data_IF_247631495688
#
_entry.id   IF_247631495688
#
_cell.length_a   1.000
_cell.length_b   1.000
_cell.length_c   1.000
_cell.angle_alpha   90.00
_cell.angle_beta   90.00
_cell.angle_gamma   90.00
#
_symmetry.space_group_name_H-M   'P 1'
#
loop_
_entity.id
_entity.type
_entity.pdbx_description
1 polymer ?
#
# COMPACT_ATOMS: atom_id res chain seq x y z
N UNK A 1 -10.04 -5.08 -12.75
CA UNK A 1 -10.04 -3.61 -12.79
C UNK A 1 -8.63 -3.85 -13.42
N UNK A 2 -8.48 -3.29 -14.63
CA UNK A 2 -7.09 -2.84 -15.96
C UNK A 2 -6.85 -1.23 -15.44
N UNK A 3 -5.51 -0.58 -14.32
CA UNK A 3 -5.48 0.20 -14.27
C UNK A 3 -4.27 1.30 -15.30
N UNK A 4 -3.80 2.12 -15.95
CA UNK A 4 -2.65 2.11 -16.75
C UNK A 4 -1.90 2.47 -16.11
N UNK A 5 -0.55 2.39 -16.54
CA UNK A 5 0.84 3.09 -15.71
C UNK A 5 0.70 4.63 -15.61
N UNK A 6 -0.15 5.62 -16.26
CA UNK A 6 -0.15 6.70 -15.95
C UNK A 6 -1.64 6.79 -14.59
N UNK A 7 -2.51 6.15 -14.44
CA UNK A 7 -2.84 5.75 -13.41
C UNK A 7 -2.51 5.49 -11.82
N UNK A 8 -1.49 3.98 -12.31
CA UNK A 8 -1.01 3.90 -10.99
C UNK A 8 0.26 3.60 -11.51
N UNK A 9 1.51 3.41 -10.49
CA UNK A 9 2.27 2.94 -10.43
C UNK A 9 2.80 2.72 -8.86
N UNK A 10 4.28 1.36 -9.07
CA UNK A 10 4.85 1.46 -8.20
C UNK A 10 6.02 1.18 -7.86
N UNK A 11 6.61 1.50 -6.39
CA UNK A 11 7.47 1.54 -5.86
C UNK A 11 8.11 0.61 -4.94
N UNK A 12 8.88 -0.69 -5.02
CA UNK A 12 9.01 -1.17 -3.81
C UNK A 12 10.45 -1.23 -3.10
N UNK A 13 10.15 -1.46 -2.03
CA UNK A 13 10.72 -1.36 -0.76
C UNK A 13 11.57 -2.76 -0.30
N UNK A 14 12.40 -3.15 -0.52
CA UNK A 14 13.26 -4.75 -0.32
C UNK A 14 14.15 -4.71 0.51
N UNK A 15 13.99 -4.85 1.73
CA UNK A 15 15.49 -4.99 2.17
C UNK A 15 16.08 -6.44 2.34
N UNK A 16 15.58 -7.32 2.13
CA UNK A 16 16.21 -8.43 1.72
C UNK A 16 16.97 -8.87 0.49
N UNK A 17 16.29 -8.20 0.30
CA UNK A 17 16.33 -8.84 -1.57
C UNK A 17 15.67 -10.29 -1.98
N UNK A 18 14.07 -9.92 -1.07
CA UNK A 18 13.27 -10.52 -0.98
C UNK A 18 12.40 -11.38 -2.58
N UNK A 19 12.99 -11.05 -3.47
CA UNK A 19 12.40 -11.49 -4.81
C UNK A 19 10.90 -10.91 -5.09
N UNK A 20 10.61 -9.87 -4.67
CA UNK A 20 9.27 -9.24 -4.50
C UNK A 20 9.46 -8.02 -5.66
N UNK A 21 10.73 -7.59 -5.51
CA UNK A 21 11.02 -6.66 -6.65
C UNK A 21 11.09 -7.80 -8.06
N UNK A 22 12.19 -8.85 -8.45
CA UNK A 22 12.35 -9.88 -9.27
C UNK A 22 10.54 -10.08 -10.11
N UNK A 23 9.87 -10.74 -8.85
CA UNK A 23 8.52 -11.17 -9.31
C UNK A 23 7.59 -10.06 -10.27
N UNK A 24 7.78 -8.40 -10.12
CA UNK A 24 7.31 -7.88 -10.90
C UNK A 24 7.78 -7.01 -11.89
N UNK A 25 8.85 -7.74 -11.94
CA UNK A 25 10.29 -6.46 -12.67
C UNK A 25 9.18 -6.06 -14.10
N UNK A 26 8.83 -6.94 -15.16
CA UNK A 26 8.28 -6.98 -16.02
C UNK A 26 7.09 -6.15 -15.86
N UNK A 27 6.03 -5.52 -14.54
CA UNK A 27 5.29 -4.75 -14.53
C UNK A 27 5.32 -3.48 -15.66
N UNK A 28 4.90 -2.58 -15.91
CA UNK A 28 4.58 -1.19 -16.85
C UNK A 28 4.62 -0.06 -15.50
N UNK A 29 4.08 -1.11 -14.68
CA UNK A 29 3.81 -0.17 -13.47
C UNK A 29 4.67 0.54 -12.76
N UNK A 30 5.84 -0.56 -12.16
CA UNK A 30 6.72 -0.71 -11.36
C UNK A 30 7.64 0.68 -12.16
N UNK A 31 8.20 1.18 -11.32
CA UNK A 31 9.22 1.92 -11.42
C UNK A 31 10.69 1.91 -10.74
N UNK A 32 10.37 0.93 -10.11
CA UNK A 32 11.29 0.56 -9.55
C UNK A 32 11.62 -0.35 -8.17
N UNK A 33 12.77 -0.41 -7.88
CA UNK A 33 12.43 -1.30 -6.44
C UNK A 33 13.73 -0.65 -5.60
N UNK A 34 13.88 -0.27 -4.19
CA UNK A 34 14.41 0.07 -3.67
C UNK A 34 15.24 -0.81 -2.43
N UNK A 35 16.41 -1.60 -2.82
CA UNK A 35 17.09 -2.51 -2.27
C UNK A 35 18.53 -2.30 -1.48
N UNK A 36 18.50 -3.56 -0.77
CA UNK A 36 20.12 -3.12 0.12
C UNK A 36 19.95 -1.74 0.91
N UNK A 37 19.17 -0.96 1.68
CA UNK A 37 19.27 -0.49 2.26
C UNK A 37 20.23 0.23 3.36
N UNK A 38 21.36 0.44 2.83
CA UNK A 38 22.34 1.39 3.77
C UNK A 38 21.84 2.42 3.94
N UNK A 39 22.93 3.25 4.82
CA UNK A 39 22.12 4.66 5.23
C UNK A 39 22.08 5.65 4.27
N UNK A 40 23.47 5.25 3.12
CA UNK A 40 23.20 6.72 1.81
C UNK A 40 22.11 6.40 1.06
N UNK A 41 21.83 4.57 0.54
CA UNK A 41 20.68 4.52 -0.37
C UNK A 41 19.36 4.98 0.78
N UNK A 42 19.51 4.84 1.46
CA UNK A 42 18.05 5.25 2.18
C UNK A 42 18.11 6.62 2.29
N UNK A 43 18.78 7.25 2.41
CA UNK A 43 18.96 9.24 2.20
C UNK A 43 18.43 9.11 0.62
N UNK A 44 18.93 8.91 -0.07
CA UNK A 44 18.57 9.00 -1.70
C UNK A 44 17.45 8.74 -1.97
N UNK A 45 16.71 7.74 -1.26
CA UNK A 45 15.29 7.50 -1.77
C UNK A 45 14.88 8.45 -1.44
N UNK A 46 14.91 8.57 0.01
CA UNK A 46 13.80 9.92 0.23
C UNK A 46 14.36 11.11 0.10
N UNK A 47 15.32 11.61 -0.39
CA UNK A 47 15.31 12.64 -1.49
C UNK A 47 14.53 12.44 -2.69
N UNK A 48 14.87 11.35 -3.06
CA UNK A 48 13.98 11.39 -4.63
C UNK A 48 12.60 11.30 -4.21
N UNK A 49 11.93 10.61 -3.29
CA UNK A 49 10.57 10.92 -2.75
C UNK A 49 10.18 11.85 -2.43
N UNK A 50 11.24 12.55 -1.91
CA UNK A 50 10.64 14.43 -1.38
C UNK A 50 10.64 15.37 -2.88
N UNK A 51 11.17 14.77 -3.11
CA UNK A 51 11.41 15.72 -5.05
C UNK A 51 10.67 15.74 -5.61
N UNK A 52 10.01 14.23 -5.49
CA UNK A 52 8.48 14.00 -6.53
C UNK A 52 7.37 14.54 -5.67
N UNK A 53 7.45 14.63 -4.45
CA UNK A 53 6.09 15.46 -3.80
C UNK A 53 6.67 16.89 -3.89
N UNK A 54 7.75 17.78 -4.34
CA UNK A 54 7.49 19.16 -4.59
C UNK A 54 7.51 19.06 -6.22
N UNK A 55 7.59 18.38 -6.58
CA UNK A 55 7.43 18.07 -8.24
C UNK A 55 5.50 18.38 -8.76
N UNK A 56 5.17 17.50 -7.59
CA UNK A 56 3.57 17.12 -7.65
C UNK A 56 2.86 18.34 -7.03
N UNK A 57 3.26 18.90 -6.10
CA UNK A 57 2.62 20.28 -5.20
C UNK A 57 3.44 21.47 -6.52
N UNK A 58 4.21 21.57 -7.06
CA UNK A 58 4.45 22.82 -8.15
C UNK A 58 3.13 22.62 -9.35
N UNK A 59 3.19 21.32 -10.07
CA UNK A 59 2.43 20.83 -10.78
C UNK A 59 0.60 21.45 -10.60
N UNK A 60 0.18 20.63 -9.36
CA UNK A 60 -0.55 21.16 -8.83
C UNK A 60 -1.39 22.65 -8.42
N UNK A 61 -0.18 23.64 -8.05
CA UNK A 61 -0.36 24.94 -8.23
C UNK A 61 -0.30 25.41 -9.63
N UNK A 62 0.42 25.22 -10.61
CA UNK A 62 -0.16 25.78 -11.84
C UNK A 62 -1.44 25.39 -12.39
N UNK A 63 -1.57 24.28 -11.81
CA UNK A 63 -2.87 24.08 -12.97
C UNK A 63 -3.99 24.20 -11.63
N UNK A 64 -3.94 25.25 -10.35
CA UNK A 64 -5.62 25.08 -9.77
C UNK A 64 -6.18 23.81 -9.24
N UNK A 65 -4.69 22.99 -8.80
CA UNK A 65 -5.70 21.73 -8.19
C UNK A 65 -4.82 21.61 -6.65
N UNK A 66 -5.55 20.90 -5.82
CA UNK A 66 -5.57 20.30 -4.79
C UNK A 66 -5.12 18.85 -4.40
N UNK A 67 -5.47 18.00 -5.03
CA UNK A 67 -5.68 16.16 -5.48
C UNK A 67 -5.59 15.83 -6.42
N UNK A 68 -5.11 15.06 -6.27
CA UNK A 68 -4.41 14.26 -7.38
C UNK A 68 -4.95 13.56 -8.43
N UNK A 69 -6.62 13.32 -7.84
CA UNK A 69 -7.64 12.99 -8.85
C UNK A 69 -8.12 13.70 -9.35
N UNK A 70 -8.05 15.52 -9.30
CA UNK A 70 -8.20 16.27 -10.02
C UNK A 70 -7.10 16.90 -11.18
N UNK A 71 -5.92 16.42 -10.84
CA UNK A 71 -4.88 16.42 -11.66
C UNK A 71 -5.25 15.35 -12.78
N UNK A 72 -5.40 13.71 -12.75
CA UNK A 72 -5.79 12.96 -13.41
C UNK A 72 -7.08 13.28 -14.26
N UNK A 73 -7.99 14.13 -14.09
CA UNK A 73 -8.87 14.31 -14.67
C UNK A 73 -8.72 15.40 -15.76
N UNK A 74 -7.76 16.11 -15.12
CA UNK A 74 -7.18 17.49 -16.41
C UNK A 74 -6.07 17.14 -17.65
N UNK A 75 -5.73 15.70 -16.93
CA UNK A 75 -4.59 14.72 -18.03
C UNK A 75 -5.69 14.15 -18.78
N UNK A 76 -6.90 13.30 -18.62
CA UNK A 76 -8.23 12.81 -19.63
C UNK A 76 -8.83 13.75 -20.05
N UNK A 77 -8.67 15.05 -20.14
CA UNK A 77 -9.32 15.62 -21.03
C UNK A 77 -7.97 15.96 -22.22
N UNK A 78 -7.07 16.29 -21.57
CA UNK A 78 -5.50 16.82 -22.76
C UNK A 78 -5.57 17.93 -22.39
N UNK A 79 -6.34 18.68 -20.63
CA UNK A 79 -5.62 20.10 -20.49
C UNK A 79 -4.09 20.20 -20.29
N UNK A 80 -3.91 19.02 -19.20
CA UNK A 80 -2.12 18.95 -19.48
C UNK A 80 -1.30 17.58 -20.10
N UNK A 81 0.22 17.76 -20.43
CA UNK A 81 0.40 16.58 -21.37
C UNK A 81 0.91 15.82 -19.99
N UNK A 82 1.22 15.68 -19.22
CA UNK A 82 2.37 15.10 -18.30
C UNK A 82 1.11 13.98 -17.49
N UNK A 83 1.28 12.77 -17.23
CA UNK A 83 0.43 12.09 -16.67
C UNK A 83 0.65 11.70 -15.05
N UNK A 84 0.29 11.63 -14.20
CA UNK A 84 0.67 12.07 -12.56
C UNK A 84 0.05 10.69 -12.21
N UNK A 85 0.68 9.62 -12.24
CA UNK A 85 0.00 8.67 -11.67
C UNK A 85 -0.23 8.50 -9.70
N UNK A 86 -0.92 7.51 -9.30
CA UNK A 86 -1.21 7.12 -7.93
C UNK A 86 0.25 6.61 -7.47
N UNK A 87 1.26 7.12 -6.38
CA UNK A 87 2.73 6.06 -6.34
C UNK A 87 1.92 5.58 -5.09
N UNK A 88 2.22 4.08 -5.07
CA UNK A 88 2.36 3.26 -4.17
C UNK A 88 3.64 2.75 -3.48
N UNK A 89 4.09 3.20 -2.38
CA UNK A 89 5.09 2.44 -1.83
C UNK A 89 4.52 1.28 -1.32
N UNK A 90 5.75 -0.04 -0.95
CA UNK A 90 5.43 -0.92 -1.12
C UNK A 90 6.50 -1.30 -0.56
N UNK A 91 6.69 -1.26 1.50
CA UNK A 91 7.38 -2.10 1.69
C UNK A 91 6.99 -3.43 2.48
N UNK A 92 7.82 -4.58 1.40
CA UNK A 92 7.72 -5.96 2.52
C UNK A 92 8.54 -6.47 3.39
N UNK A 93 8.14 -6.90 4.45
CA UNK A 93 8.59 -6.78 5.76
C UNK A 93 9.72 -5.75 6.86
N UNK A 94 8.60 -4.64 6.33
CA UNK A 94 9.13 -3.23 7.23
C UNK A 94 9.64 -3.58 8.36
N UNK A 95 9.27 -4.51 9.36
CA UNK A 95 9.61 -4.79 10.78
C UNK A 95 11.83 -4.45 10.46
N UNK A 96 12.09 -5.30 9.76
CA UNK A 96 13.50 -5.22 9.61
C UNK A 96 13.97 -3.76 8.76
N UNK A 97 13.38 -3.17 8.05
CA UNK A 97 13.53 -1.69 7.70
C UNK A 97 13.44 -1.24 8.96
N UNK A 98 12.52 -1.19 9.98
CA UNK A 98 12.36 -0.48 10.97
C UNK A 98 13.42 -0.42 12.15
N UNK A 99 14.31 -1.80 12.23
CA UNK A 99 15.07 -2.23 13.06
C UNK A 99 16.54 -1.38 12.70
N UNK A 100 16.81 -1.78 11.20
CA UNK A 100 18.28 -1.18 11.14
C UNK A 100 18.31 0.65 10.49
N UNK A 101 16.94 0.88 9.48
CA UNK A 101 16.95 2.46 9.33
C UNK A 101 15.71 3.01 9.99
N UNK A 102 15.53 3.74 11.29
CA UNK A 102 14.64 3.95 12.07
C UNK A 102 14.18 5.50 11.46
N UNK A 103 15.28 6.09 11.22
CA UNK A 103 15.26 7.34 10.99
C UNK A 103 14.63 7.14 9.52
N UNK A 104 14.63 6.55 8.85
CA UNK A 104 14.56 6.46 7.25
C UNK A 104 12.52 6.00 7.82
N UNK A 105 12.40 5.20 8.19
CA UNK A 105 11.08 4.73 8.07
C UNK A 105 10.37 5.96 9.08
N UNK A 106 10.45 6.79 9.72
CA UNK A 106 9.63 7.70 10.34
C UNK A 106 9.89 8.95 9.48
N UNK A 107 10.56 8.91 8.59
CA UNK A 107 10.60 9.66 7.06
C UNK A 107 9.66 9.66 6.45
N UNK A 108 9.51 8.15 6.28
CA UNK A 108 8.72 7.75 4.90
C UNK A 108 7.25 7.41 5.52
N UNK A 109 7.06 7.82 6.79
CA UNK A 109 5.60 7.63 7.38
C UNK A 109 5.20 9.17 7.41
N UNK A 110 6.19 10.08 7.41
CA UNK A 110 5.39 11.14 7.83
C UNK A 110 5.41 11.43 6.04
N UNK A 111 6.18 11.32 5.08
CA UNK A 111 6.31 11.55 4.00
C UNK A 111 4.74 11.22 3.13
N UNK A 112 4.63 9.97 3.25
CA UNK A 112 3.36 9.47 2.98
C UNK A 112 2.11 10.15 3.40
N UNK A 113 2.40 10.38 4.88
CA UNK A 113 0.78 11.05 5.30
C UNK A 113 0.65 12.31 4.74
N UNK A 114 2.07 13.25 4.67
CA UNK A 114 1.62 14.63 3.88
C UNK A 114 1.26 14.35 2.47
N UNK A 115 2.15 13.35 1.51
CA UNK A 115 1.87 12.55 0.54
C UNK A 115 0.40 12.44 0.26
N UNK A 116 -0.73 12.42 0.66
CA UNK A 116 -1.72 11.76 0.55
C UNK A 116 -2.28 12.65 -0.13
N UNK A 117 -2.72 14.01 -0.14
CA UNK A 117 -3.59 14.32 -1.61
C UNK A 117 -2.57 14.73 -3.11
N UNK A 118 -1.57 14.15 -2.58
CA UNK A 118 -0.60 14.93 -3.72
C UNK A 118 -0.95 12.86 -4.56
N UNK A 119 -1.15 12.48 -4.08
CA UNK A 119 -1.58 10.78 -4.46
C UNK A 119 0.01 9.85 -4.14
N UNK A 120 0.77 9.87 -2.96
CA UNK A 120 1.11 9.24 -2.35
C UNK A 120 0.77 8.14 -1.28
N UNK A 121 1.02 7.13 -1.64
CA UNK A 121 0.04 5.68 -0.38
C UNK A 121 1.53 5.02 -0.18
N UNK A 122 1.25 4.83 1.16
CA UNK A 122 2.07 3.68 1.71
C UNK A 122 1.38 2.46 2.10
N UNK A 123 2.22 1.22 2.08
CA UNK A 123 1.81 -0.26 2.61
C UNK A 123 2.59 -0.76 3.43
N UNK A 124 2.34 -1.07 4.24
CA UNK A 124 3.65 -1.78 4.85
C UNK A 124 3.33 -2.93 5.80
N UNK A 125 4.14 -4.15 5.01
CA UNK A 125 3.86 -5.50 5.46
C UNK A 125 4.82 -6.30 6.17
N UNK A 126 4.29 -6.99 7.69
CA UNK A 126 5.18 -7.66 8.19
C UNK A 126 4.73 -9.05 8.34
N UNK A 127 5.46 -9.94 8.77
CA UNK A 127 5.03 -11.33 9.41
C UNK A 127 4.95 -10.94 10.78
N UNK A 128 6.30 -9.78 11.62
CA UNK A 128 5.56 -9.82 13.03
C UNK A 128 5.18 -8.63 13.60
N UNK A 129 4.17 -7.96 13.99
CA UNK A 129 3.50 -7.06 14.08
C UNK A 129 3.80 -6.30 15.46
N UNK A 130 4.39 -7.87 16.57
CA UNK A 130 4.56 -7.02 17.73
C UNK A 130 5.90 -6.58 18.26
N UNK A 131 5.92 -5.07 18.27
CA UNK A 131 6.89 -4.01 18.74
C UNK A 131 7.15 -3.23 17.42
N UNK A 132 6.59 -3.65 16.06
CA UNK A 132 6.88 -2.84 15.00
C UNK A 132 5.93 -1.94 14.89
N UNK A 133 4.77 -2.04 14.93
CA UNK A 133 3.67 -0.83 14.93
C UNK A 133 3.29 0.02 16.09
N UNK A 134 3.99 0.97 16.37
CA UNK A 134 4.03 1.90 16.75
C UNK A 134 2.66 2.84 16.49
N UNK A 135 2.22 3.95 17.99
CA UNK A 135 0.86 4.40 17.56
C UNK A 135 1.07 5.75 16.55
N UNK A 136 1.81 5.80 15.83
CA UNK A 136 2.64 6.94 14.78
C UNK A 136 1.97 6.01 13.30
N UNK A 137 2.46 4.99 13.44
CA UNK A 137 2.08 3.51 11.78
C UNK A 137 0.52 4.12 12.70
N UNK A 138 0.07 3.33 13.43
CA UNK A 138 -1.35 2.98 14.04
C UNK A 138 -2.40 4.09 13.52
N UNK A 139 -1.93 5.64 13.97
CA UNK A 139 -2.90 6.45 13.72
C UNK A 139 -2.87 7.08 12.25
N UNK A 140 -1.43 6.96 11.33
CA UNK A 140 -1.48 7.21 10.20
C UNK A 140 -2.09 6.52 9.65
N UNK A 141 -2.21 4.86 9.55
CA UNK A 141 -2.89 3.90 8.58
C UNK A 141 -4.55 4.01 8.98
N UNK A 142 -5.09 4.68 7.56
CA UNK A 142 -6.91 4.91 7.26
C UNK A 142 -7.05 2.97 7.07
N UNK A 143 -6.15 2.11 6.57
CA UNK A 143 -6.76 0.62 6.59
C UNK A 143 -5.84 -0.38 7.18
N UNK A 144 -6.48 -1.39 7.58
CA UNK A 144 -5.81 -2.25 8.71
C UNK A 144 -5.90 -3.52 7.87
N UNK A 145 -5.57 -4.37 7.62
CA UNK A 145 -5.22 -5.65 7.15
C UNK A 145 -4.70 -6.92 8.30
N UNK A 146 -5.50 -7.81 8.32
CA UNK A 146 -4.36 -8.55 9.76
C UNK A 146 -5.18 -10.12 8.59
N UNK A 147 -4.27 -11.30 8.32
CA UNK A 147 -4.22 -12.14 8.17
C UNK A 147 -4.44 -13.32 9.37
N UNK A 148 -4.33 -14.60 9.30
CA UNK A 148 -3.79 -15.58 10.65
C UNK A 148 -2.44 -14.93 11.32
N UNK A 149 -2.36 -14.64 12.42
CA UNK A 149 -1.41 -13.55 13.57
C UNK A 149 -0.96 -15.17 14.11
N UNK A 150 0.16 -15.55 15.18
CA UNK A 150 0.64 -16.39 16.09
C UNK A 150 0.26 -16.43 16.94
N UNK A 151 -0.25 -15.05 17.94
CA UNK A 151 -0.97 -15.00 19.15
C UNK A 151 -1.80 -13.51 19.28
N UNK A 152 -2.49 -13.64 19.70
CA UNK A 152 -3.79 -13.18 20.44
C UNK A 152 -3.21 -11.00 20.79
N UNK A 153 -1.60 -11.14 21.01
CA UNK A 153 -1.06 -10.33 21.40
C UNK A 153 -1.03 -9.99 20.01
N UNK A 154 -0.62 -9.86 19.15
CA UNK A 154 0.23 -9.40 17.84
C UNK A 154 -1.21 -8.72 16.89
N UNK A 155 -2.75 -9.53 16.79
CA UNK A 155 -4.30 -9.29 16.48
C UNK A 155 -4.37 -8.04 17.54
N UNK A 156 -4.14 -7.68 18.75
CA UNK A 156 -4.16 -6.52 19.45
C UNK A 156 -3.26 -5.37 19.45
N UNK A 157 -2.30 -5.77 18.44
CA UNK A 157 -1.53 -4.22 18.17
C UNK A 157 -1.74 -4.14 16.56
N UNK A 158 -2.07 -4.64 16.00
CA UNK A 158 -2.62 -4.49 14.58
C UNK A 158 -4.06 -3.53 14.38
N UNK A 159 -5.11 -4.85 15.28
CA UNK A 159 -6.09 -4.41 15.13
C UNK A 159 -6.83 -3.84 16.30
N UNK A 160 -6.35 -3.72 17.34
CA UNK A 160 -6.78 -3.74 18.58
C UNK A 160 -8.10 -4.27 19.26
N UNK A 161 -8.59 -5.59 17.85
CA UNK A 161 -8.89 -6.86 19.07
C UNK A 161 -8.33 -8.35 18.79
N UNK A 162 -8.74 -9.08 19.36
CA UNK A 162 -8.18 -10.50 19.67
C UNK A 162 -8.14 -11.66 18.01
N UNK A 163 -9.14 -11.27 17.23
CA UNK A 163 -9.86 -11.66 16.31
C UNK A 163 -9.23 -12.82 15.13
N UNK A 164 -8.06 -12.03 14.61
CA UNK A 164 -6.67 -12.57 13.60
C UNK A 164 -6.29 -13.69 14.39
N UNK A 165 -6.00 -13.86 15.29
CA UNK A 165 -5.54 -14.86 16.39
C UNK A 165 -6.50 -16.44 15.86
N UNK A 166 -7.67 -16.07 15.95
CA UNK A 166 -8.53 -16.95 16.15
C UNK A 166 -9.09 -17.73 14.43
N UNK A 167 -8.79 -16.98 13.35
CA UNK A 167 -8.36 -17.22 11.83
C UNK A 167 -7.62 -18.98 11.46
N UNK A 168 -8.60 -19.60 11.07
CA UNK A 168 -7.80 -20.98 10.72
C UNK A 168 -7.64 -21.17 9.11
N UNK A 169 -8.34 -20.73 8.61
CA UNK A 169 -8.75 -20.40 7.18
C UNK A 169 -7.46 -19.76 6.20
N UNK A 170 -6.73 -20.06 5.31
CA UNK A 170 -5.72 -19.78 4.30
C UNK A 170 -6.39 -18.54 3.75
N UNK A 171 -5.94 -17.69 3.29
CA UNK A 171 -6.84 -16.21 2.49
C UNK A 171 -7.64 -15.44 3.60
N UNK A 172 -8.11 -16.02 4.74
CA UNK A 172 -9.01 -15.10 5.48
C UNK A 172 -8.22 -14.12 6.49
N UNK A 173 -8.89 -13.07 6.56
CA UNK A 173 -8.83 -11.81 7.09
C UNK A 173 -9.58 -10.82 7.70
N UNK A 174 -9.17 -10.38 8.46
CA UNK A 174 -10.21 -8.88 8.98
C UNK A 174 -9.46 -7.37 7.98
N UNK A 175 -10.33 -6.81 7.66
CA UNK A 175 -10.29 -5.43 7.21
C UNK A 175 -10.41 -4.41 8.42
N UNK A 176 -10.09 -3.55 8.67
CA UNK A 176 -10.22 -2.26 9.53
C UNK A 176 -9.98 -1.59 9.30
N UNK A 177 -11.31 -0.85 8.94
CA UNK A 177 -11.02 0.95 8.26
C UNK A 177 -11.43 2.22 9.29
N UNK A 178 -10.52 3.14 9.14
CA UNK A 178 -10.44 3.98 10.41
C UNK A 178 -10.13 3.46 11.47
N UNK A 179 -11.35 4.21 12.81
CA UNK A 179 -11.08 3.79 14.09
C UNK A 179 -12.52 3.02 14.13
N UNK A 180 -12.69 1.68 13.90
CA UNK A 180 -13.54 0.90 13.35
C UNK A 180 -14.59 1.21 12.69
N UNK A 181 -14.66 2.23 11.87
CA UNK A 181 -15.78 2.62 11.31
C UNK A 181 -16.79 1.27 10.03
N UNK A 182 -15.15 0.31 9.57
CA UNK A 182 -15.79 -0.92 9.23
C UNK A 182 -14.54 -1.77 9.71
N UNK A 183 -15.37 -2.98 10.47
CA UNK A 183 -14.41 -4.05 10.50
C UNK A 183 -14.87 -5.49 10.06
N UNK A 184 -14.54 -5.93 9.14
CA UNK A 184 -14.97 -6.99 8.30
C UNK A 184 -14.07 -8.40 8.65
N UNK A 185 -14.53 -9.46 8.12
CA UNK A 185 -13.99 -10.71 8.24
C UNK A 185 -14.63 -11.32 6.63
N UNK A 186 -13.32 -11.14 5.36
CA UNK A 186 -13.50 -11.56 4.28
C UNK A 186 -12.42 -12.68 4.00
N UNK A 187 -12.60 -13.22 2.65
CA UNK A 187 -11.81 -14.16 2.62
C UNK A 187 -10.79 -13.87 1.40
N UNK A 188 -9.63 -13.71 1.15
CA UNK A 188 -9.17 -13.36 -0.01
C UNK A 188 -8.82 -13.80 -1.31
N UNK A 189 -9.31 -13.37 -2.43
CA UNK A 189 -9.08 -13.99 -3.68
C UNK A 189 -7.66 -14.69 -3.55
N UNK A 190 -7.05 -15.91 -4.46
CA UNK A 190 -6.08 -16.14 -4.73
C UNK A 190 -5.85 -16.22 -6.28
N UNK A 191 -4.28 -15.75 -5.91
CA UNK A 191 -3.78 -15.07 -7.46
C UNK A 191 -3.06 -15.59 -8.24
N UNK A 192 -2.77 -17.28 -7.85
CA UNK A 192 -1.93 -18.46 -8.38
C UNK A 192 -2.92 -19.09 -9.35
N UNK A 193 -4.52 -19.15 -9.37
CA UNK A 193 -4.88 -19.52 -10.37
C UNK A 193 -4.48 -19.13 -11.80
N UNK A 194 -4.71 -20.57 -12.96
CA UNK A 194 -5.12 -20.01 -14.38
C UNK A 194 -5.72 -18.85 -14.87
N UNK A 195 -5.18 -17.94 -15.58
CA UNK A 195 -6.26 -16.91 -15.92
C UNK A 195 -7.10 -17.49 -16.47
N UNK A 196 -8.37 -18.12 -16.72
CA UNK A 196 -9.05 -18.83 -18.07
C UNK A 196 -9.70 -17.33 -18.38
N UNK A 197 -9.83 -16.77 -19.00
CA UNK A 197 -10.57 -15.77 -19.96
C UNK A 197 -12.17 -16.13 -20.78
N UNK A 198 -12.05 -17.50 -20.33
CA UNK A 198 -13.86 -17.95 -21.06
C UNK A 198 -14.37 -18.80 -19.99
N UNK A 199 -14.51 -18.14 -18.61
CA UNK A 199 -15.19 -19.07 -17.54
C UNK A 199 -16.41 -17.51 -16.78
N UNK A 200 -16.24 -16.40 -17.29
CA UNK A 200 -17.84 -15.79 -17.41
C UNK A 200 -19.16 -16.59 -17.89
N UNK A 201 -19.57 -17.43 -17.39
CA UNK A 201 -21.03 -17.14 -16.84
C UNK A 201 -21.22 -18.49 -16.05
N UNK A 202 -20.95 -19.02 -14.82
CA UNK A 202 -22.08 -19.28 -14.06
C UNK A 202 -21.90 -18.45 -12.86
N UNK A 203 -23.37 -17.53 -13.11
CA UNK A 203 -23.67 -16.76 -11.99
C UNK A 203 -23.67 -17.76 -10.65
N UNK A 204 -23.18 -17.05 -9.66
CA UNK A 204 -23.09 -17.05 -8.43
C UNK A 204 -24.54 -16.46 -7.91
N UNK A 205 -25.41 -17.35 -8.08
CA UNK A 205 -26.91 -16.59 -7.12
C UNK A 205 -26.59 -16.46 -6.05
N UNK A 206 -26.46 -15.11 -5.78
CA UNK A 206 -26.63 -14.72 -4.21
C UNK A 206 -27.70 -14.99 -3.90
N UNK A 207 -28.16 -15.42 -2.97
CA UNK A 207 -29.35 -16.29 -2.10
C UNK A 207 -29.47 -15.51 -1.17
N UNK A 208 -29.07 -14.41 -0.95
CA UNK A 208 -28.90 -13.22 0.38
C UNK A 208 -30.17 -12.60 0.48
N UNK A 209 -31.26 -13.41 0.84
CA UNK A 209 -32.35 -12.25 1.13
C UNK A 209 -32.23 -11.39 2.92
N UNK A 210 -32.29 -9.76 2.68
CA UNK A 210 -32.13 -9.15 3.65
C UNK A 210 -33.38 -9.03 4.14
N UNK A 211 -33.67 -9.35 5.52
CA UNK A 211 -34.97 -8.67 5.84
C UNK A 211 -34.34 -7.63 6.86
#
# INVERSE_FOLDING_TARGET
MNFHPYDVAFLLIDYKGGGMANLFRNLPHLLGSIANLDGAQSMRALISINAELKRRQRLFSENNVNHINQYQKLYKNGDVEEPMPHLFLISDEFAELKSEQPEFMKELVSTAHIGRSLGIHLILATQKPSGVVNDQIWSNSKFKLALKVADKADSMEMLKTPGAAEITQAGRAYLQVGNNEIYELFQSAWSGADYQPEKDDQQIEDHTIYF
#
